data_IF_599917888778
#
_entry.id   IF_599917888778
#
_cell.length_a   1.000
_cell.length_b   1.000
_cell.length_c   1.000
_cell.angle_alpha   90.00
_cell.angle_beta   90.00
_cell.angle_gamma   90.00
#
_symmetry.space_group_name_H-M   'P 1'
#
loop_
_entity.id
_entity.type
_entity.pdbx_description
1 polymer ?
#
# COMPACT_ATOMS: atom_id res chain seq x y z
N UNK A 1 -24.74 -28.86 13.37
CA UNK A 1 -22.45 -28.89 12.79
C UNK A 1 -22.38 -28.43 11.78
N UNK A 2 -22.71 -28.69 10.48
CA UNK A 2 -22.33 -28.05 9.44
C UNK A 2 -22.52 -26.77 9.60
N UNK A 3 -23.99 -26.48 9.66
CA UNK A 3 -24.25 -24.64 9.37
C UNK A 3 -23.60 -23.57 10.09
N UNK A 4 -22.79 -24.41 11.35
CA UNK A 4 -22.10 -23.84 12.49
C UNK A 4 -20.59 -23.70 11.93
N UNK A 5 -20.14 -24.41 11.47
CA UNK A 5 -18.90 -24.08 10.63
C UNK A 5 -19.26 -23.17 9.73
N UNK A 6 -19.88 -23.12 8.79
CA UNK A 6 -20.28 -22.38 7.86
C UNK A 6 -20.48 -20.46 8.64
N UNK A 7 -20.73 -20.74 9.89
CA UNK A 7 -20.81 -19.15 10.00
C UNK A 7 -19.35 -18.72 10.81
N UNK A 8 -18.96 -20.17 11.01
CA UNK A 8 -17.59 -19.79 11.97
C UNK A 8 -16.87 -18.89 10.72
N UNK A 9 -16.88 -19.27 9.51
CA UNK A 9 -16.05 -19.48 8.29
C UNK A 9 -16.51 -17.64 8.05
N UNK A 10 -17.45 -17.45 7.78
CA UNK A 10 -18.22 -16.49 7.67
C UNK A 10 -17.69 -14.99 8.78
N UNK A 11 -17.37 -15.16 9.95
CA UNK A 11 -17.01 -14.23 10.83
C UNK A 11 -15.85 -14.61 10.69
N UNK A 12 -14.84 -15.56 10.74
CA UNK A 12 -13.47 -15.43 9.84
C UNK A 12 -13.15 -14.38 9.15
N UNK A 13 -13.71 -14.67 7.86
CA UNK A 13 -13.53 -13.83 6.49
C UNK A 13 -14.09 -12.45 6.90
N UNK A 14 -15.37 -11.95 7.88
CA UNK A 14 -15.54 -10.79 7.97
C UNK A 14 -14.65 -10.15 9.21
N UNK A 15 -13.76 -11.06 10.28
CA UNK A 15 -12.65 -10.55 11.05
C UNK A 15 -11.08 -10.08 9.89
N UNK A 16 -11.04 -10.86 9.22
CA UNK A 16 -9.88 -10.42 8.28
C UNK A 16 -10.19 -9.43 6.84
N UNK A 17 -11.34 -9.08 6.47
CA UNK A 17 -11.83 -7.80 6.52
C UNK A 17 -11.81 -6.72 7.19
N UNK A 18 -12.10 -6.80 7.99
CA UNK A 18 -11.74 -5.64 9.01
C UNK A 18 -10.75 -4.85 9.25
N UNK A 19 -9.39 -5.52 8.70
CA UNK A 19 -8.11 -5.74 9.08
C UNK A 19 -7.44 -5.31 7.99
N UNK A 20 -8.09 -5.53 6.73
CA UNK A 20 -7.36 -5.17 5.23
C UNK A 20 -7.26 -3.05 5.05
N UNK A 21 -8.28 -2.27 5.48
CA UNK A 21 -8.03 -0.96 5.98
C UNK A 21 -6.83 -0.54 6.81
N UNK A 22 -6.81 -1.06 7.70
CA UNK A 22 -5.62 -0.93 8.59
C UNK A 22 -4.36 -1.04 8.46
N UNK A 23 -4.08 -2.44 7.69
CA UNK A 23 -3.09 -2.53 6.95
C UNK A 23 -2.51 -2.10 5.63
N UNK A 24 -3.55 -1.72 4.93
CA UNK A 24 -3.57 -0.47 3.86
C UNK A 24 -3.24 0.84 4.45
N UNK A 25 -3.34 1.36 5.48
CA UNK A 25 -3.23 2.36 5.62
C UNK A 25 -1.51 2.25 6.10
N UNK A 26 -1.38 1.49 7.12
CA UNK A 26 0.02 1.04 7.41
C UNK A 26 1.32 1.10 6.33
N UNK A 27 0.78 0.33 5.38
CA UNK A 27 1.67 0.14 3.56
C UNK A 27 1.48 1.60 3.22
N UNK A 28 0.86 2.23 3.46
CA UNK A 28 0.74 3.73 2.52
C UNK A 28 1.48 4.63 3.46
N UNK A 29 1.41 4.39 4.52
CA UNK A 29 2.67 5.41 5.13
C UNK A 29 3.78 4.87 4.95
N UNK A 30 4.12 3.57 5.33
CA UNK A 30 5.55 3.13 5.08
C UNK A 30 6.13 3.75 3.61
N UNK A 31 5.31 3.79 2.39
CA UNK A 31 5.22 3.94 1.39
C UNK A 31 5.72 5.46 1.17
N UNK A 32 5.61 5.96 2.01
CA UNK A 32 5.42 7.92 1.89
C UNK A 32 6.85 8.15 2.56
N UNK A 33 6.74 7.27 3.72
CA UNK A 33 8.38 7.31 4.49
C UNK A 33 9.72 7.20 3.58
N UNK A 34 9.49 5.74 3.38
CA UNK A 34 10.44 5.78 2.10
C UNK A 34 11.13 6.58 1.21
N UNK A 35 9.68 7.16 0.47
CA UNK A 35 9.62 7.70 -0.24
C UNK A 35 10.55 9.12 0.36
N UNK A 36 10.21 10.13 1.26
CA UNK A 36 10.42 10.97 1.88
C UNK A 36 12.23 10.74 2.83
N UNK A 37 12.47 9.49 2.59
CA UNK A 37 13.87 9.44 2.91
C UNK A 37 14.65 8.56 1.83
N UNK A 38 14.41 9.40 0.34
CA UNK A 38 15.07 9.27 -0.52
C UNK A 38 14.78 8.12 -1.88
N UNK A 39 14.32 7.10 -1.25
CA UNK A 39 14.02 6.01 -1.86
C UNK A 39 13.06 6.49 -3.64
N UNK A 40 13.16 6.27 -4.37
CA UNK A 40 12.35 6.41 -5.80
C UNK A 40 11.70 5.80 -5.91
N UNK A 41 10.44 6.39 -6.31
CA UNK A 41 8.90 5.40 -6.78
C UNK A 41 9.37 4.34 -7.49
N UNK A 42 10.28 4.02 -8.65
CA UNK A 42 10.88 3.04 -9.40
C UNK A 42 11.18 1.61 -8.65
N UNK A 43 11.84 2.15 -7.04
CA UNK A 43 11.98 1.53 -6.33
C UNK A 43 11.38 0.57 -5.61
N UNK A 44 10.13 1.22 -5.02
CA UNK A 44 9.47 1.39 -4.21
C UNK A 44 8.01 0.42 -5.04
N UNK A 45 7.97 0.68 -6.12
CA UNK A 45 6.98 0.14 -7.05
C UNK A 45 7.70 -1.11 -7.52
N UNK A 46 8.87 -1.21 -7.27
CA UNK A 46 9.68 -3.15 -7.22
C UNK A 46 9.33 -3.74 -6.07
N UNK A 47 9.65 -2.99 -4.58
CA UNK A 47 9.47 -3.82 -3.36
C UNK A 47 7.96 -4.36 -2.99
N UNK A 48 7.19 -3.24 -3.52
CA UNK A 48 5.83 -3.47 -2.91
C UNK A 48 4.57 -4.32 -3.69
N UNK A 49 5.44 -4.47 -5.48
CA UNK A 49 4.58 -5.12 -6.42
C UNK A 49 3.62 -4.10 -6.77
N UNK A 50 3.41 -2.90 -6.47
CA UNK A 50 2.43 -2.02 -7.38
C UNK A 50 3.04 -1.16 -8.78
N UNK A 51 2.25 -1.23 -9.02
CA UNK A 51 2.77 -0.05 -10.58
C UNK A 51 3.20 1.21 -10.49
N UNK A 52 4.13 2.10 -10.97
CA UNK A 52 4.80 3.56 -10.69
C UNK A 52 3.17 4.25 -10.39
N UNK A 53 2.23 4.05 -11.00
CA UNK A 53 1.47 5.26 -10.92
C UNK A 53 0.26 5.14 -9.80
N UNK A 54 0.37 3.66 -9.45
CA UNK A 54 -0.26 3.41 -7.82
C UNK A 54 0.38 4.33 -6.80
N UNK A 55 1.76 4.05 -6.87
CA UNK A 55 2.34 4.38 -6.30
C UNK A 55 2.53 6.04 -5.76
N UNK A 56 2.72 6.55 -6.96
CA UNK A 56 2.42 7.80 -7.10
C UNK A 56 1.29 8.59 -6.16
N UNK A 57 0.07 8.08 -6.83
CA UNK A 57 -1.18 7.92 -6.45
C UNK A 57 -1.36 7.90 -4.74
N UNK A 58 -0.70 7.55 -3.77
CA UNK A 58 -0.57 6.71 -2.83
C UNK A 58 0.17 8.32 -2.06
N UNK A 59 1.10 8.52 -2.84
CA UNK A 59 1.88 9.65 -2.27
C UNK A 59 1.62 10.57 -2.44
N UNK A 60 0.68 10.88 -3.51
CA UNK A 60 -0.64 12.19 -3.90
C UNK A 60 -1.30 12.43 -2.67
N UNK A 61 -1.74 11.09 -1.77
CA UNK A 61 -3.19 11.28 -1.22
C UNK A 61 -2.38 11.21 0.19
N UNK A 62 -1.29 10.75 0.85
CA UNK A 62 0.17 11.44 1.62
C UNK A 62 0.75 12.85 1.30
N UNK A 63 -0.35 14.15 0.16
CA UNK A 63 0.46 14.95 0.08
C UNK A 63 1.82 15.18 -0.42
N UNK A 64 2.65 14.15 -0.51
CA UNK A 64 3.64 14.32 -2.04
C UNK A 64 3.59 14.28 -3.17
N UNK A 65 4.15 15.37 -3.68
CA UNK A 65 4.33 15.06 -5.05
C UNK A 65 5.38 15.05 -5.74
N UNK A 66 5.09 13.48 -6.01
CA UNK A 66 6.43 12.59 -6.91
C UNK A 66 6.68 13.22 -8.11
N UNK A 67 7.48 14.11 -8.31
CA UNK A 67 7.88 14.59 -9.36
C UNK A 67 8.39 13.49 -10.30
N UNK A 68 8.12 13.67 -11.71
CA UNK A 68 8.43 13.06 -12.70
C UNK A 68 10.38 13.45 -13.52
N UNK A 69 11.37 13.21 -12.39
CA UNK A 69 12.63 13.65 -12.45
C UNK A 69 12.86 11.89 -13.21
N UNK A 70 12.93 11.36 -14.74
CA UNK A 70 13.79 10.79 -15.56
C UNK A 70 14.75 12.06 -16.40
N UNK A 71 15.38 12.03 -15.35
CA UNK A 71 16.28 12.93 -16.19
C UNK A 71 17.21 13.69 -15.12
N UNK A 72 18.24 14.77 -14.72
CA UNK A 72 20.11 13.50 -14.97
C UNK A 72 20.53 14.88 -14.39
N UNK A 73 21.91 14.17 -13.79
CA UNK A 73 23.31 14.73 -13.01
C UNK A 73 23.13 14.73 -11.78
N UNK A 74 24.19 13.70 -11.31
CA UNK A 74 25.38 13.41 -10.72
C UNK A 74 26.23 12.63 -10.66
#
# INVERSE_FOLDING_TARGET
>A
MALQRVQDGLAEVASARADVPKVRERLALAIVTAYRDGTRVGEIARVTGYGREQVRRILRAGGVEAGDSGAVDA
#
